data_IF_520620644898
#
_entry.id   IF_520620644898
#
_cell.length_a   1.000
_cell.length_b   1.000
_cell.length_c   1.000
_cell.angle_alpha   90.00
_cell.angle_beta   90.00
_cell.angle_gamma   90.00
#
_symmetry.space_group_name_H-M   'P 1'
#
loop_
_entity.id
_entity.type
_entity.pdbx_description
1 polymer ?
#
# COMPACT_ATOMS: atom_id res chain seq x y z
N UNK A 1 16.46 -7.13 8.04
CA UNK A 1 15.46 -7.26 8.47
C UNK A 1 14.45 -7.24 9.77
N UNK A 2 13.29 -7.32 9.24
CA UNK A 2 12.48 -7.33 10.46
C UNK A 2 11.48 -8.69 9.97
N UNK A 3 11.02 -9.46 10.86
CA UNK A 3 10.18 -11.02 11.16
C UNK A 3 8.79 -10.33 11.06
N UNK A 4 8.43 -9.35 11.23
CA UNK A 4 7.14 -8.61 11.46
C UNK A 4 7.06 -7.80 10.57
N UNK A 5 5.67 -7.56 10.24
CA UNK A 5 5.03 -6.51 9.22
C UNK A 5 5.53 -6.49 7.59
N UNK A 6 5.10 -5.41 7.33
CA UNK A 6 5.06 -5.70 5.44
C UNK A 6 6.59 -5.38 5.30
N UNK A 7 6.24 -4.44 3.59
CA UNK A 7 7.31 -3.92 3.17
C UNK A 7 7.05 -2.60 3.77
N UNK A 8 7.46 -1.63 3.56
CA UNK A 8 7.99 -0.02 3.83
C UNK A 8 8.78 0.48 3.86
N UNK A 9 8.51 2.29 3.41
CA UNK A 9 9.79 2.83 3.50
C UNK A 9 9.96 3.80 4.51
N UNK A 10 11.02 4.45 4.84
CA UNK A 10 11.48 5.39 5.54
C UNK A 10 12.35 6.39 4.65
N UNK A 11 11.83 7.98 4.91
CA UNK A 11 12.22 8.68 4.85
C UNK A 11 13.73 9.33 5.15
N UNK A 12 14.30 10.23 4.33
CA UNK A 12 15.73 10.24 4.64
C UNK A 12 15.91 11.41 5.52
N UNK A 13 17.00 11.63 6.52
CA UNK A 13 16.90 12.79 7.38
C UNK A 13 17.09 13.91 6.87
N UNK A 14 16.57 15.02 7.10
CA UNK A 14 16.64 16.44 7.05
C UNK A 14 17.28 16.96 6.43
N UNK A 15 18.78 17.08 7.25
CA UNK A 15 20.03 16.69 5.91
C UNK A 15 20.41 16.12 5.08
N UNK A 16 19.79 15.18 4.29
CA UNK A 16 20.37 14.06 3.91
C UNK A 16 21.33 13.05 4.46
N UNK A 17 21.81 13.34 5.86
CA UNK A 17 22.74 12.28 5.93
C UNK A 17 22.45 11.28 6.44
N UNK A 18 21.36 10.51 6.41
CA UNK A 18 20.77 9.20 6.46
C UNK A 18 20.00 9.07 4.97
N UNK A 19 20.32 8.15 4.22
CA UNK A 19 19.25 8.12 3.04
C UNK A 19 18.08 7.57 3.39
N UNK A 20 17.07 7.63 2.49
CA UNK A 20 15.59 7.24 2.32
C UNK A 20 16.02 5.34 2.37
N UNK A 21 15.44 5.06 3.14
CA UNK A 21 15.11 3.09 3.20
C UNK A 21 13.78 2.51 2.60
N UNK A 22 14.28 1.45 1.89
CA UNK A 22 12.60 0.67 1.95
C UNK A 22 13.11 -0.60 2.47
N UNK A 23 12.49 -0.79 3.42
CA UNK A 23 12.73 -2.21 4.50
C UNK A 23 11.49 -3.53 4.10
N UNK A 24 12.10 -4.48 4.06
CA UNK A 24 11.24 -5.68 3.52
C UNK A 24 11.56 -6.80 4.67
N UNK A 25 10.01 -7.25 5.08
CA UNK A 25 10.06 -7.79 6.26
C UNK A 25 10.19 -9.59 5.24
N UNK A 26 10.78 -10.55 6.03
CA UNK A 26 10.70 -11.53 5.85
C UNK A 26 9.72 -13.07 6.82
N UNK A 27 8.58 -12.90 6.68
CA UNK A 27 7.51 -13.59 7.32
C UNK A 27 8.75 -15.19 7.40
N UNK A 28 7.97 -15.60 8.52
CA UNK A 28 8.73 -17.11 8.50
C UNK A 28 7.71 -17.86 7.86
N UNK A 29 8.64 -19.22 7.62
CA UNK A 29 8.00 -19.79 6.38
C UNK A 29 8.55 -19.11 4.96
N UNK A 30 8.53 -17.93 4.40
CA UNK A 30 8.48 -17.22 3.63
C UNK A 30 10.39 -17.16 2.63
N UNK A 31 10.73 -18.50 1.83
CA UNK A 31 11.99 -18.57 1.43
C UNK A 31 12.29 -17.83 0.32
N UNK A 32 11.37 -17.17 -0.47
CA UNK A 32 11.55 -16.98 -1.93
C UNK A 32 10.74 -15.49 -2.01
N UNK A 33 10.82 -14.70 -2.51
CA UNK A 33 10.10 -13.59 -3.06
C UNK A 33 9.68 -13.99 -4.80
N UNK A 34 8.87 -13.53 -5.29
CA UNK A 34 8.55 -13.53 -7.19
C UNK A 34 8.41 -12.30 -7.60
N UNK A 35 9.90 -12.21 -8.04
CA UNK A 35 9.93 -10.87 -8.57
C UNK A 35 8.64 -10.05 -10.07
N UNK A 36 8.27 -11.41 -10.34
CA UNK A 36 6.70 -10.70 -11.01
C UNK A 36 5.62 -9.78 -10.03
N UNK A 37 6.00 -10.29 -9.06
CA UNK A 37 4.76 -9.91 -7.91
C UNK A 37 5.37 -8.47 -7.25
N UNK A 38 6.33 -8.49 -7.11
CA UNK A 38 7.32 -7.96 -5.52
C UNK A 38 7.56 -6.42 -6.66
N UNK A 39 7.97 -6.96 -8.29
CA UNK A 39 8.31 -5.14 -8.96
C UNK A 39 7.01 -3.88 -8.86
N UNK A 40 5.96 -4.24 -8.59
CA UNK A 40 5.05 -3.17 -8.27
C UNK A 40 5.40 -2.65 -6.79
N UNK A 41 5.76 -3.30 -6.08
CA UNK A 41 6.42 -2.87 -4.43
C UNK A 41 7.43 -1.50 -4.30
N UNK A 42 8.19 -2.29 -5.37
CA UNK A 42 9.52 -1.69 -5.62
C UNK A 42 8.92 -0.55 -6.47
N UNK A 43 8.14 -0.09 -7.01
CA UNK A 43 7.62 1.09 -7.68
C UNK A 43 7.10 2.18 -6.86
N UNK A 44 6.18 1.18 -5.34
CA UNK A 44 5.32 1.55 -4.60
C UNK A 44 6.24 2.51 -3.67
N UNK A 45 7.15 1.70 -2.78
CA UNK A 45 8.09 1.87 -2.19
C UNK A 45 9.49 3.05 -2.31
N UNK A 46 9.55 2.56 -3.58
CA UNK A 46 10.81 3.43 -4.16
C UNK A 46 10.64 4.43 -5.18
N UNK A 47 11.09 4.77 -6.38
CA UNK A 47 10.59 5.29 -7.81
C UNK A 47 9.72 5.04 -8.84
N UNK A 48 8.52 6.12 -8.80
CA UNK A 48 8.00 7.23 -8.24
C UNK A 48 7.48 7.18 -7.39
N UNK A 49 7.17 6.24 -6.29
CA UNK A 49 6.24 6.05 -5.18
C UNK A 49 7.29 7.02 -4.35
N UNK A 50 6.63 6.57 -3.05
CA UNK A 50 7.34 6.93 -2.06
C UNK A 50 8.31 7.42 -1.62
N UNK A 51 9.75 7.10 -2.13
CA UNK A 51 11.37 7.33 -2.18
C UNK A 51 11.26 8.99 -2.82
N UNK A 52 10.29 9.08 -3.96
CA UNK A 52 10.71 9.96 -4.68
C UNK A 52 9.78 11.44 -3.93
N UNK A 53 8.49 11.02 -3.51
CA UNK A 53 8.04 11.72 -3.01
C UNK A 53 8.19 12.68 -1.89
N UNK A 54 8.47 11.57 -1.17
CA UNK A 54 9.27 11.93 0.22
C UNK A 54 10.53 12.89 0.49
N UNK A 55 11.72 11.63 -0.47
CA UNK A 55 12.95 12.74 -0.61
C UNK A 55 12.60 14.07 -1.72
N UNK A 56 11.57 14.20 -2.41
CA UNK A 56 11.50 15.72 -3.01
C UNK A 56 10.80 16.45 -1.83
N UNK A 57 10.18 16.06 -1.07
CA UNK A 57 9.26 17.00 0.16
C UNK A 57 10.48 17.44 1.26
N UNK A 58 11.22 16.67 1.28
CA UNK A 58 12.92 17.14 1.80
C UNK A 58 13.40 17.96 1.02
N UNK A 59 13.79 17.99 -0.07
CA UNK A 59 15.06 18.57 -0.75
C UNK A 59 13.96 20.37 -0.85
N UNK A 60 12.87 20.32 -0.76
CA UNK A 60 12.15 21.25 -1.34
C UNK A 60 12.19 22.51 0.12
N UNK A 61 12.84 22.78 0.67
CA UNK A 61 13.15 23.33 1.97
C UNK A 61 13.08 24.90 1.73
N UNK A 62 12.85 25.53 0.54
CA UNK A 62 12.54 26.81 0.01
C UNK A 62 11.13 26.96 -0.06
N UNK A 63 10.17 25.94 -0.35
CA UNK A 63 9.11 25.66 -1.04
C UNK A 63 8.57 25.73 0.26
N UNK A 64 8.47 24.37 0.78
CA UNK A 64 7.79 23.85 2.27
C UNK A 64 8.66 24.07 3.56
N UNK A 65 7.75 24.95 4.38
CA UNK A 65 7.96 25.31 6.08
C UNK A 65 8.50 23.40 6.54
N UNK A 66 9.16 23.94 7.47
CA UNK A 66 9.86 22.26 8.43
C UNK A 66 8.13 21.47 8.82
N UNK A 67 7.37 21.99 8.99
CA UNK A 67 6.09 21.34 8.95
C UNK A 67 5.81 20.70 8.14
N UNK A 68 5.46 21.10 7.02
CA UNK A 68 4.82 20.46 5.82
C UNK A 68 5.86 19.64 5.33
N UNK A 69 6.98 19.39 5.02
CA UNK A 69 8.10 18.43 4.90
C UNK A 69 7.89 17.71 6.06
N UNK A 70 7.83 17.27 7.83
CA UNK A 70 8.50 16.54 8.30
C UNK A 70 7.37 16.01 9.36
N UNK A 71 6.29 16.56 9.23
CA UNK A 71 5.35 16.88 10.67
C UNK A 71 3.94 16.58 10.04
N UNK A 72 4.12 16.99 8.72
CA UNK A 72 2.04 16.87 7.89
C UNK A 72 2.30 15.65 7.39
N UNK A 73 1.13 14.69 7.85
CA UNK A 73 1.48 13.60 7.47
C UNK A 73 -0.22 13.30 6.48
N UNK A 74 -0.71 12.88 5.98
CA UNK A 74 -1.84 12.68 5.44
C UNK A 74 -1.67 10.93 4.82
N UNK A 75 -2.46 10.12 5.08
CA UNK A 75 -2.36 8.51 4.51
C UNK A 75 -2.17 8.61 3.02
N UNK A 76 -3.71 9.31 3.10
CA UNK A 76 -3.93 9.46 1.37
C UNK A 76 -3.99 10.21 0.25
N UNK A 77 -2.99 10.94 1.13
CA UNK A 77 -1.67 12.00 -0.19
C UNK A 77 -0.73 11.10 -0.13
N UNK A 78 -0.19 10.44 0.70
CA UNK A 78 0.96 9.36 0.35
C UNK A 78 1.13 8.33 -0.32
N UNK A 79 -0.15 7.45 0.47
CA UNK A 79 -0.09 6.22 -0.17
C UNK A 79 -0.81 5.79 -1.56
N UNK A 80 -1.73 7.32 -1.62
CA UNK A 80 -2.34 7.75 -2.97
C UNK A 80 -1.41 7.65 -4.30
N UNK A 81 -1.04 8.77 -4.04
CA UNK A 81 0.23 8.62 -4.46
C UNK A 81 1.41 7.33 -4.69
N UNK A 82 1.83 7.07 -3.74
CA UNK A 82 2.38 5.56 -4.20
C UNK A 82 1.56 4.65 -5.38
N UNK A 83 0.33 4.23 -4.63
CA UNK A 83 -0.35 3.26 -5.88
C UNK A 83 -1.04 3.87 -7.12
N UNK A 84 -1.15 5.54 -7.13
CA UNK A 84 -1.06 6.28 -8.49
C UNK A 84 0.01 5.75 -9.07
N UNK A 85 1.55 5.78 -8.76
CA UNK A 85 2.71 5.41 -9.36
C UNK A 85 2.69 4.59 -9.89
N UNK A 86 2.40 3.32 -9.11
CA UNK A 86 2.21 1.67 -9.34
C UNK A 86 1.81 1.52 -11.24
N UNK A 87 0.49 2.35 -11.02
CA UNK A 87 -0.34 2.64 -12.02
C UNK A 87 0.37 3.12 -13.06
N UNK A 88 1.03 4.31 -13.17
CA UNK A 88 1.56 5.23 -13.88
C UNK A 88 3.45 4.19 -14.65
N UNK A 89 3.41 3.88 -13.52
CA UNK A 89 4.69 2.92 -14.45
C UNK A 89 4.10 1.52 -15.58
N UNK A 90 3.14 0.85 -15.18
CA UNK A 90 2.66 0.36 -16.31
C UNK A 90 2.11 1.13 -17.63
N UNK A 91 1.34 2.16 -17.36
CA UNK A 91 1.21 3.04 -18.60
C UNK A 91 2.39 3.54 -19.05
N UNK A 92 3.76 4.00 -18.31
CA UNK A 92 4.57 4.10 -18.72
C UNK A 92 5.42 2.89 -19.32
N UNK A 93 4.91 1.99 -19.80
CA UNK A 93 5.25 0.63 -20.22
C UNK A 93 6.82 -0.29 -18.98
N UNK A 94 6.75 -0.06 -18.04
CA UNK A 94 7.89 -0.07 -17.23
C UNK A 94 7.26 -1.68 -16.85
N UNK A 95 6.11 -2.51 -16.84
CA UNK A 95 5.76 -3.88 -16.66
C UNK A 95 5.72 -4.30 -17.85
N UNK A 96 6.73 -4.63 -17.97
CA UNK A 96 7.61 -5.35 -19.42
C UNK A 96 6.88 -6.71 -20.05
N UNK A 97 5.96 -7.20 -19.31
CA UNK A 97 5.58 -8.89 -19.26
C UNK A 97 3.91 -8.91 -18.49
N UNK A 98 3.46 -9.99 -18.88
CA UNK A 98 1.97 -10.22 -18.66
C UNK A 98 2.24 -10.91 -16.90
N UNK A 99 3.25 -10.95 -16.51
CA UNK A 99 3.43 -11.33 -15.00
C UNK A 99 3.68 -10.30 -13.94
N UNK A 100 3.91 -9.72 -14.49
CA UNK A 100 4.63 -8.14 -13.49
C UNK A 100 3.26 -6.91 -13.63
N UNK A 101 2.87 -7.05 -14.75
CA UNK A 101 1.42 -6.88 -14.91
C UNK A 101 0.25 -7.44 -14.35
N UNK A 102 0.19 -8.54 -13.96
CA UNK A 102 -0.48 -9.60 -13.18
C UNK A 102 0.02 -9.01 -11.54
N UNK A 103 0.86 -8.94 -11.48
CA UNK A 103 1.49 -8.83 -9.63
C UNK A 103 0.99 -7.64 -9.15
N UNK A 104 1.28 -6.34 -10.60
CA UNK A 104 0.43 -5.01 -10.56
C UNK A 104 -1.04 -5.15 -9.93
N UNK A 105 -1.79 -5.98 -10.71
CA UNK A 105 -3.36 -6.09 -11.01
C UNK A 105 -3.77 -6.88 -9.55
N UNK A 106 -2.99 -7.65 -8.89
CA UNK A 106 -3.00 -8.78 -7.85
C UNK A 106 -3.17 -7.32 -6.81
N UNK A 107 -1.80 -6.49 -6.42
CA UNK A 107 -1.39 -5.70 -5.76
C UNK A 107 -3.12 -4.78 -5.81
N UNK A 108 -3.58 -4.11 -6.53
CA UNK A 108 -4.53 -3.29 -6.62
C UNK A 108 -5.65 -3.98 -6.62
N UNK A 109 -6.02 -5.24 -6.51
CA UNK A 109 -7.54 -6.18 -6.21
C UNK A 109 -7.40 -6.58 -3.96
N UNK A 110 -5.74 -6.40 -3.91
CA UNK A 110 -5.84 -6.29 -2.44
C UNK A 110 -6.23 -5.39 -1.90
N UNK A 111 -5.87 -3.51 -2.74
CA UNK A 111 -6.21 -2.18 -2.18
C UNK A 111 -7.40 -2.09 -2.39
N UNK A 112 -8.35 -2.74 -3.19
CA UNK A 112 -9.40 -2.52 -3.25
C UNK A 112 -10.39 -3.33 -2.54
N UNK A 113 -9.94 -4.86 -1.69
CA UNK A 113 -10.16 -5.60 -0.96
C UNK A 113 -10.56 -4.88 0.39
N UNK A 114 -9.25 -4.31 0.87
CA UNK A 114 -9.38 -3.85 1.83
C UNK A 114 -10.20 -2.83 2.56
N UNK A 115 -10.87 -1.75 0.94
CA UNK A 115 -11.88 -1.08 1.74
C UNK A 115 -13.05 -1.47 1.75
N UNK A 116 -13.25 -2.69 1.15
CA UNK A 116 -14.63 -3.22 1.83
C UNK A 116 -14.80 -3.82 3.41
N UNK A 117 -13.67 -4.29 3.85
CA UNK A 117 -13.38 -4.47 4.90
C UNK A 117 -12.83 -3.83 6.14
N UNK A 118 -12.25 -2.77 6.21
CA UNK A 118 -12.01 -1.70 6.67
C UNK A 118 -13.56 -1.01 6.75
N UNK A 119 -13.90 -0.24 5.48
CA UNK A 119 -16.03 0.22 5.87
C UNK A 119 -16.83 -0.37 6.35
N UNK A 120 -16.43 -1.72 5.99
CA UNK A 120 -17.58 -2.58 6.42
C UNK A 120 -17.48 -2.92 8.02
N UNK A 121 -16.04 -3.37 8.14
CA UNK A 121 -15.95 -3.62 10.00
C UNK A 121 -16.28 -2.21 10.64
N UNK A 122 -15.81 -1.19 10.51
CA UNK A 122 -15.26 0.09 11.29
C UNK A 122 -17.00 0.82 11.26
N UNK A 123 -17.53 0.53 10.16
CA UNK A 123 -18.88 1.50 9.93
C UNK A 123 -20.40 0.82 10.09
N UNK A 124 -19.91 -0.59 10.37
CA UNK A 124 -21.09 -1.51 10.94
C UNK A 124 -21.85 -1.89 9.77
N UNK A 125 -21.20 -1.80 8.33
CA UNK A 125 -21.72 -2.94 7.15
C UNK A 125 -21.95 -4.08 7.45
N UNK A 126 -22.91 -4.80 6.51
CA UNK A 126 -23.24 -5.97 6.13
C UNK A 126 -21.84 -6.64 5.53
N UNK A 127 -21.31 -7.39 5.44
CA UNK A 127 -20.23 -8.32 5.08
C UNK A 127 -20.57 -8.61 3.88
N UNK A 128 -19.84 -8.93 2.33
CA UNK A 128 -20.69 -9.82 1.54
C UNK A 128 -21.66 -10.67 1.40
N UNK A 129 -21.97 -10.93 0.04
CA UNK A 129 -23.02 -12.32 0.41
C UNK A 129 -21.82 -13.52 0.32
N UNK A 130 -21.33 -13.87 -0.38
CA UNK A 130 -20.02 -14.57 -0.94
C UNK A 130 -19.14 -15.15 0.77
N UNK A 131 -19.58 -13.78 1.11
CA UNK A 131 -18.86 -14.62 2.96
C UNK A 131 -20.12 -14.72 3.91
N UNK A 132 -21.03 -14.91 3.29
CA UNK A 132 -22.19 -15.28 3.99
C UNK A 132 -22.94 -13.73 4.64
N UNK A 133 -22.44 -13.07 4.22
CA UNK A 133 -23.77 -11.73 4.60
C UNK A 133 -23.99 -11.32 5.93
N UNK A 134 -24.15 -10.18 6.82
CA UNK A 134 -24.62 -10.00 7.97
C UNK A 134 -23.28 -9.27 8.84
N UNK A 135 -23.24 -9.09 9.82
CA UNK A 135 -22.47 -9.04 10.63
C UNK A 135 -20.86 -9.94 10.06
N UNK A 136 -19.66 -8.38 10.21
CA UNK A 136 -18.22 -9.16 10.27
C UNK A 136 -17.81 -9.45 11.45
N UNK A 137 -17.19 -10.52 10.98
CA UNK A 137 -16.22 -11.41 11.72
C UNK A 137 -14.96 -11.58 11.15
N UNK A 138 -13.84 -11.98 12.39
CA UNK A 138 -12.75 -12.31 12.01
C UNK A 138 -12.08 -12.91 10.24
N UNK A 139 -13.38 -14.05 10.48
CA UNK A 139 -13.21 -15.03 9.47
C UNK A 139 -13.65 -14.94 8.55
N UNK A 140 -15.03 -14.07 8.48
CA UNK A 140 -15.60 -13.82 7.30
C UNK A 140 -14.18 -12.36 6.35
N UNK A 141 -13.74 -11.76 7.13
CA UNK A 141 -12.33 -10.50 6.41
C UNK A 141 -11.33 -11.36 6.12
N UNK A 142 -11.31 -12.79 6.63
CA UNK A 142 -9.87 -13.45 6.38
C UNK A 142 -10.39 -13.99 4.82
N UNK A 143 -11.58 -14.54 4.72
CA UNK A 143 -12.17 -15.30 3.77
C UNK A 143 -12.44 -14.39 2.56
N UNK A 144 -12.53 -13.32 3.08
CA UNK A 144 -12.69 -12.20 1.71
C UNK A 144 -11.61 -11.65 0.85
N UNK A 145 -10.85 -11.27 2.14
CA UNK A 145 -9.32 -10.63 1.46
C UNK A 145 -8.42 -12.00 1.23
N UNK A 146 -8.29 -13.06 1.75
CA UNK A 146 -7.65 -14.71 0.74
C UNK A 146 -8.48 -14.89 -0.59
N UNK A 147 -9.81 -14.52 -0.83
CA UNK A 147 -10.33 -15.03 -2.56
C UNK A 147 -9.90 -13.47 -3.24
N UNK A 148 -9.38 -12.32 -2.83
CA UNK A 148 -9.15 -11.18 -3.47
C UNK A 148 -7.56 -10.72 -4.10
N UNK A 149 -6.56 -11.59 -2.93
CA UNK A 149 -5.23 -11.39 -3.03
C UNK A 149 -4.42 -12.49 -3.04
N UNK A 150 -3.41 -12.99 -4.09
CA UNK A 150 -2.76 -14.07 -4.03
C UNK A 150 -1.32 -13.48 -2.95
N UNK A 151 -1.44 -13.48 -1.65
CA UNK A 151 -0.55 -12.85 -0.81
C UNK A 151 0.19 -13.98 0.27
N UNK A 152 1.05 -13.95 0.76
CA UNK A 152 1.80 -15.39 1.29
C UNK A 152 1.32 -15.25 2.76
N UNK A 153 0.09 -16.14 3.55
CA UNK A 153 -0.54 -16.13 4.61
C UNK A 153 0.28 -15.32 5.77
N UNK A 154 0.74 -15.41 5.98
CA UNK A 154 1.48 -14.47 6.80
C UNK A 154 1.85 -12.84 6.75
N UNK A 155 1.74 -12.68 5.38
CA UNK A 155 1.76 -11.28 5.19
C UNK A 155 0.13 -10.50 5.18
N UNK A 156 -0.92 -11.61 4.76
CA UNK A 156 -2.17 -11.51 4.62
C UNK A 156 -2.81 -11.38 6.07
N UNK A 157 -2.68 -12.44 6.93
CA UNK A 157 -2.56 -12.02 8.55
C UNK A 157 -2.12 -10.87 8.75
N UNK A 158 -1.15 -10.33 8.85
CA UNK A 158 -0.66 -8.90 9.41
C UNK A 158 -1.53 -7.98 8.50
N UNK A 159 -1.93 -7.87 7.36
CA UNK A 159 -2.56 -6.64 6.89
C UNK A 159 -4.18 -6.63 7.26
N UNK A 160 -4.86 -7.90 7.91
CA UNK A 160 -5.74 -7.87 8.29
C UNK A 160 -5.93 -7.20 10.20
N UNK A 161 -4.86 -7.58 10.69
CA UNK A 161 -4.79 -7.30 11.71
C UNK A 161 -4.48 -5.86 12.27
N UNK A 162 -4.05 -5.10 10.94
CA UNK A 162 -3.49 -4.02 10.80
C UNK A 162 -4.56 -2.84 10.35
N UNK A 163 -5.24 -3.76 9.49
CA UNK A 163 -6.91 -3.23 9.13
C UNK A 163 -7.86 -2.60 10.46
N UNK A 164 -7.92 -4.51 10.98
CA UNK A 164 -8.45 -4.27 12.73
C UNK A 164 -8.76 -3.57 13.37
N UNK A 165 -7.06 -3.23 13.72
CA UNK A 165 -6.34 -2.09 14.21
C UNK A 165 -6.01 -0.72 14.34
N UNK A 166 -6.39 0.09 12.68
CA UNK A 166 -5.83 1.35 12.30
C UNK A 166 -7.16 1.52 10.75
N UNK A 167 -8.23 1.87 11.69
CA UNK A 167 -9.29 2.28 11.12
C UNK A 167 -9.02 2.93 10.07
N UNK A 168 -9.52 3.47 8.75
CA UNK A 168 -9.46 4.51 7.95
C UNK A 168 -8.07 4.35 6.87
N UNK A 169 -7.01 3.60 7.45
CA UNK A 169 -5.66 3.64 7.18
C UNK A 169 -6.00 2.69 5.69
N UNK A 170 -6.08 1.74 5.69
CA UNK A 170 -6.81 0.54 4.42
C UNK A 170 -7.42 1.24 3.40
N UNK A 171 -8.70 2.21 3.52
CA UNK A 171 -9.06 2.68 2.45
C UNK A 171 -8.60 3.78 1.39
N UNK A 172 -7.35 4.24 2.66
CA UNK A 172 -6.67 6.10 1.86
C UNK A 172 -5.87 5.64 0.84
N UNK A 173 -5.39 4.83 0.57
CA UNK A 173 -4.78 3.98 -0.75
C UNK A 173 -5.74 4.30 -1.79
N UNK A 174 -6.75 3.56 -2.20
CA UNK A 174 -7.48 3.71 -3.75
C UNK A 174 -8.41 5.40 -3.34
N UNK A 175 -8.81 5.52 -2.05
CA UNK A 175 -9.44 6.86 -2.18
C UNK A 175 -8.38 8.35 -2.33
N UNK A 176 -6.66 7.73 -2.06
CA UNK A 176 -6.24 8.64 -2.56
C UNK A 176 -5.63 8.58 -3.93
N UNK A 177 -5.13 7.63 -3.86
CA UNK A 177 -5.53 7.73 -5.81
C UNK A 177 -6.13 8.01 -6.99
N UNK A 178 -7.57 7.40 -6.32
CA UNK A 178 -8.98 8.29 -7.09
C UNK A 178 -8.45 10.01 -7.51
N UNK A 179 -8.02 10.15 -6.10
CA UNK A 179 -8.19 12.18 -6.18
C UNK A 179 -6.65 12.38 -7.23
N UNK A 180 -5.48 11.90 -6.38
CA UNK A 180 -4.75 11.79 -7.81
C UNK A 180 -4.77 12.17 -9.15
N UNK A 181 -5.37 10.48 -9.45
CA UNK A 181 -6.01 11.15 -11.15
C UNK A 181 -6.47 11.90 -11.51
N UNK A 182 -7.69 11.87 -10.21
CA UNK A 182 -8.63 13.78 -10.67
C UNK A 182 -7.77 14.87 -10.94
N UNK A 183 -6.40 15.04 -9.91
CA UNK A 183 -6.07 16.25 -10.41
C UNK A 183 -4.98 16.10 -11.96
N UNK A 184 -4.92 15.02 -12.36
CA UNK A 184 -4.50 14.90 -13.55
C UNK A 184 -4.81 14.73 -14.90
N UNK A 185 -6.23 15.15 -14.48
CA UNK A 185 -7.06 15.14 -15.58
C UNK A 185 -7.05 16.83 -15.94
#
# INVERSE_FOLDING_TARGET
PTSSGGIYYTGPSEDFSRPGRMWWAVPKGVERFGTWRELTTVYHEGVPGHHLQIGQTMYRSGLLNRWRRMGSWTSGHAEGWALYAERLMDELGFHTDDATRLGMLDGQSLRAARVIVDIGVHCGFEAPAEVGGGAWTYDKAWAFLSAHADMAEGFLRFELDRYLGWPGQAPSYSIGERLWLSLRE
#
